data_IF_837055277518
#
_entry.id   IF_837055277518
#
_cell.length_a   1.000
_cell.length_b   1.000
_cell.length_c   1.000
_cell.angle_alpha   90.00
_cell.angle_beta   90.00
_cell.angle_gamma   90.00
#
_symmetry.space_group_name_H-M   'P 1'
#
loop_
_entity.id
_entity.type
_entity.pdbx_description
1 polymer ?
#
# COMPACT_ATOMS: atom_id res chain seq x y z
N UNK A 1 27.58 -3.23 -28.68
CA UNK A 1 28.00 -1.56 -27.73
C UNK A 1 26.75 -0.76 -28.31
N UNK A 2 26.43 -0.38 -29.13
CA UNK A 2 25.35 0.91 -29.84
C UNK A 2 23.92 0.36 -29.25
N UNK A 3 24.12 -0.84 -30.22
CA UNK A 3 22.32 -1.79 -30.08
C UNK A 3 22.12 -2.16 -28.89
N UNK A 4 22.89 -2.86 -27.89
CA UNK A 4 22.57 -3.33 -26.24
C UNK A 4 22.18 -2.35 -25.52
N UNK A 5 23.01 -0.70 -25.65
CA UNK A 5 22.74 0.18 -24.91
C UNK A 5 21.26 0.87 -25.45
N UNK A 6 20.80 0.50 -27.05
CA UNK A 6 19.07 1.17 -26.96
C UNK A 6 18.54 0.10 -26.62
N UNK A 7 18.93 -1.40 -26.39
CA UNK A 7 17.54 -2.27 -25.92
C UNK A 7 17.52 -1.98 -24.31
N UNK A 8 18.75 -1.50 -23.88
CA UNK A 8 18.38 -1.22 -21.97
C UNK A 8 17.78 -0.62 -22.22
N UNK A 9 18.54 0.98 -22.61
CA UNK A 9 17.74 2.23 -22.73
C UNK A 9 15.74 1.82 -22.90
N UNK A 10 15.17 1.30 -23.89
CA UNK A 10 14.01 0.40 -24.51
C UNK A 10 13.16 -0.14 -23.42
N UNK A 11 14.00 -1.33 -22.78
CA UNK A 11 13.70 -1.71 -21.48
C UNK A 11 13.36 -0.99 -20.21
N UNK A 12 14.19 -0.08 -19.85
CA UNK A 12 14.23 0.57 -19.05
C UNK A 12 12.69 1.95 -18.81
N UNK A 13 12.45 2.07 -20.56
CA UNK A 13 11.86 3.25 -20.53
C UNK A 13 10.19 2.38 -20.05
N UNK A 14 10.20 1.30 -20.99
CA UNK A 14 8.94 0.42 -20.51
C UNK A 14 8.64 -0.12 -19.43
N UNK A 15 9.35 0.07 -18.27
CA UNK A 15 9.48 -0.70 -17.16
C UNK A 15 8.80 0.76 -16.27
N UNK A 16 9.22 2.22 -16.49
CA UNK A 16 9.12 3.37 -15.98
C UNK A 16 7.50 3.49 -16.58
N UNK A 17 7.16 3.15 -17.69
CA UNK A 17 5.82 3.31 -18.55
C UNK A 17 5.09 2.45 -17.66
N UNK A 18 5.31 1.06 -17.48
CA UNK A 18 4.11 0.46 -16.52
C UNK A 18 4.32 0.32 -15.00
N UNK A 19 5.01 1.12 -14.42
CA UNK A 19 5.11 1.72 -13.23
C UNK A 19 4.37 3.21 -12.68
N UNK A 20 4.05 3.45 -14.13
CA UNK A 20 3.57 5.48 -14.39
C UNK A 20 2.55 5.32 -13.19
N UNK A 21 3.28 6.50 -12.23
CA UNK A 21 2.05 6.84 -10.77
C UNK A 21 1.42 5.39 -9.63
N UNK A 22 2.11 4.49 -9.94
CA UNK A 22 2.66 3.63 -8.73
C UNK A 22 3.91 2.96 -7.98
N UNK A 23 3.95 2.53 -6.87
CA UNK A 23 5.41 2.84 -6.43
C UNK A 23 5.46 1.44 -6.57
N UNK A 24 4.93 0.47 -7.01
CA UNK A 24 5.27 -0.75 -7.23
C UNK A 24 4.71 -1.56 -8.36
N UNK A 25 5.85 -1.85 -9.25
CA UNK A 25 4.72 -3.00 -9.87
C UNK A 25 4.75 -4.72 -9.96
N UNK A 26 3.26 -5.52 -9.71
CA UNK A 26 3.18 -6.28 -9.72
C UNK A 26 2.71 -7.16 -10.94
N UNK A 27 3.05 -8.87 -11.28
CA UNK A 27 3.51 -9.38 -12.16
C UNK A 27 1.65 -9.92 -12.49
N UNK A 28 1.07 -10.48 -13.37
CA UNK A 28 -0.43 -11.03 -13.29
C UNK A 28 -1.65 -9.52 -12.96
N UNK A 29 -2.54 -10.02 -12.66
CA UNK A 29 -3.49 -9.45 -12.21
C UNK A 29 -4.50 -10.08 -10.97
N UNK A 30 -4.62 -9.03 -10.30
CA UNK A 30 -5.05 -9.02 -9.16
C UNK A 30 -6.48 -9.93 -8.86
N UNK A 31 -6.35 -10.83 -7.89
CA UNK A 31 -7.34 -11.97 -8.39
C UNK A 31 -8.76 -11.71 -6.89
N UNK A 32 -8.43 -10.66 -6.38
CA UNK A 32 -9.29 -10.74 -5.37
C UNK A 32 -11.18 -10.22 -6.28
N UNK A 33 -11.68 -10.26 -5.23
CA UNK A 33 -13.26 -10.19 -5.89
C UNK A 33 -13.44 -8.42 -5.55
N UNK A 34 -12.44 -8.13 -4.49
CA UNK A 34 -12.68 -6.45 -4.13
C UNK A 34 -11.36 -5.74 -4.42
N UNK A 35 -12.52 -4.47 -5.63
CA UNK A 35 -11.76 -3.30 -6.21
C UNK A 35 -10.70 -2.94 -5.12
N UNK A 36 -9.61 -3.20 -4.52
CA UNK A 36 -8.80 -2.20 -3.59
C UNK A 36 -7.94 -1.75 -4.87
N UNK A 37 -6.85 -0.32 -4.37
CA UNK A 37 -6.00 0.02 -4.78
C UNK A 37 -4.70 -0.48 -4.15
N UNK A 38 -3.61 -0.87 -4.97
CA UNK A 38 -2.40 -1.39 -4.76
C UNK A 38 -1.99 -0.52 -3.27
N UNK A 39 -1.98 0.29 -2.74
CA UNK A 39 -1.73 1.07 -1.33
C UNK A 39 -2.79 0.60 -0.50
N UNK A 40 -4.22 0.18 -0.81
CA UNK A 40 -5.24 -0.32 0.01
C UNK A 40 -4.63 -1.80 0.51
N UNK A 41 -4.46 -2.44 -0.68
CA UNK A 41 -3.76 -4.16 -0.48
C UNK A 41 -2.37 -3.95 0.17
N UNK A 42 -1.32 -3.56 -0.12
CA UNK A 42 -0.17 -3.34 0.70
C UNK A 42 0.13 -2.26 2.20
N UNK A 43 -0.78 -2.16 2.72
CA UNK A 43 -1.86 -1.96 3.62
C UNK A 43 -1.90 -3.20 4.52
N UNK A 44 -3.10 -3.75 4.00
CA UNK A 44 -3.60 -5.06 4.46
C UNK A 44 -2.19 -6.11 4.79
N UNK A 45 -1.70 -5.74 3.96
CA UNK A 45 -0.50 -6.77 3.97
C UNK A 45 0.69 -6.20 4.83
N UNK A 46 0.89 -5.14 5.10
CA UNK A 46 1.71 -4.85 6.32
C UNK A 46 0.83 -5.50 7.93
N UNK A 47 -0.38 -4.83 7.76
CA UNK A 47 -1.28 -5.19 8.80
C UNK A 47 -1.67 -6.18 9.65
N UNK A 48 -1.33 -7.32 8.57
CA UNK A 48 -1.07 -9.12 8.82
C UNK A 48 -0.16 -9.42 9.67
N UNK A 49 0.95 -8.73 9.74
CA UNK A 49 2.10 -8.97 10.57
C UNK A 49 2.54 -8.24 11.70
N UNK A 50 2.08 -6.90 11.73
CA UNK A 50 1.73 -6.10 12.88
C UNK A 50 0.89 -4.81 13.11
N UNK A 51 0.40 -4.82 14.06
CA UNK A 51 -0.16 -3.79 14.51
C UNK A 51 0.42 -2.15 13.75
N UNK A 52 -0.03 -0.86 13.16
CA UNK A 52 1.11 0.36 12.68
C UNK A 52 -0.08 1.35 12.88
N UNK A 53 0.84 2.26 13.44
CA UNK A 53 0.26 3.42 13.19
C UNK A 53 -0.20 4.49 11.63
N UNK A 54 -0.07 5.81 11.74
CA UNK A 54 -0.42 6.24 10.08
C UNK A 54 1.08 6.88 9.80
N UNK A 55 1.73 7.04 10.56
CA UNK A 55 2.74 7.66 10.19
C UNK A 55 4.49 6.05 9.93
N UNK A 56 3.92 5.10 10.41
CA UNK A 56 4.16 3.81 10.28
C UNK A 56 3.89 3.40 8.49
N UNK A 57 2.81 3.19 8.62
CA UNK A 57 2.14 3.01 7.36
C UNK A 57 2.84 4.08 6.22
N UNK A 58 2.44 5.00 6.13
CA UNK A 58 3.50 6.31 5.13
C UNK A 58 4.74 6.05 5.05
N UNK A 59 5.53 5.80 6.32
CA UNK A 59 6.97 5.84 5.99
C UNK A 59 7.46 3.97 5.22
N UNK A 60 7.23 3.18 5.65
CA UNK A 60 7.29 1.70 5.04
C UNK A 60 6.96 1.71 3.32
N UNK A 61 5.33 2.70 3.45
CA UNK A 61 5.15 2.72 1.69
C UNK A 61 5.49 3.83 0.97
N UNK A 62 6.33 4.14 1.67
CA UNK A 62 6.82 5.84 1.03
C UNK A 62 5.94 6.93 0.03
N UNK A 63 5.03 6.65 1.02
CA UNK A 63 3.53 7.27 0.67
C UNK A 63 3.50 8.56 1.87
N UNK A 64 2.45 9.87 1.00
CA UNK A 64 2.26 10.98 1.92
C UNK A 64 1.02 10.09 3.17
N UNK A 65 1.40 10.82 4.37
CA UNK A 65 -0.13 10.68 5.72
C UNK A 65 -1.02 10.62 4.95
N UNK A 66 -1.46 11.63 4.16
CA UNK A 66 -2.27 12.04 3.24
C UNK A 66 -3.30 11.23 2.57
N UNK A 67 -2.43 9.98 1.80
CA UNK A 67 -2.85 9.07 1.20
C UNK A 67 -2.71 7.59 2.12
N UNK A 68 -2.07 7.64 3.25
CA UNK A 68 -2.49 7.12 4.05
C UNK A 68 -4.10 7.00 4.65
N UNK A 69 -4.21 7.82 5.21
CA UNK A 69 -5.52 8.29 5.81
C UNK A 69 -6.58 8.06 5.32
N UNK A 70 -6.17 8.56 3.43
CA UNK A 70 -7.58 8.61 2.66
C UNK A 70 -7.69 6.68 2.60
N UNK A 71 -6.83 5.83 2.34
CA UNK A 71 -6.75 4.62 1.87
C UNK A 71 -7.25 4.05 3.81
N UNK A 72 -6.86 3.96 4.48
CA UNK A 72 -7.10 3.46 6.31
C UNK A 72 -8.72 4.39 6.06
N UNK A 73 -9.38 4.88 5.53
CA UNK A 73 -10.52 5.22 5.77
C UNK A 73 -11.32 4.63 4.91
N UNK A 74 -11.20 4.50 3.69
CA UNK A 74 -11.91 3.37 2.82
C UNK A 74 -11.70 2.16 3.73
N UNK A 75 -10.54 1.22 3.81
CA UNK A 75 -10.75 0.30 4.33
C UNK A 75 -11.48 0.13 6.03
N UNK A 76 -11.82 1.07 6.29
CA UNK A 76 -12.32 0.82 7.39
C UNK A 76 -13.93 1.30 7.31
N UNK A 77 -14.34 1.59 6.42
CA UNK A 77 -15.68 2.31 5.98
C UNK A 77 -15.77 0.91 5.11
N UNK A 78 -15.19 0.15 4.53
CA UNK A 78 -15.46 -1.18 3.77
C UNK A 78 -15.38 -2.76 5.10
N UNK A 79 -15.35 -2.24 6.28
CA UNK A 79 -15.10 -2.98 7.50
C UNK A 79 -13.70 -4.16 7.27
N UNK A 80 -12.69 -3.88 6.84
CA UNK A 80 -11.88 -4.46 6.11
C UNK A 80 -10.76 -4.30 8.02
N UNK A 81 -10.71 -3.19 8.42
CA UNK A 81 -10.23 -2.52 9.29
C UNK A 81 -10.74 -1.93 10.43
N UNK A 82 -10.16 -2.08 11.74
CA UNK A 82 -10.93 -1.36 13.30
C UNK A 82 -9.49 -0.18 13.60
N UNK A 83 -9.70 0.25 14.27
CA UNK A 83 -8.96 1.25 15.31
C UNK A 83 -8.74 0.53 16.43
N UNK A 84 -7.85 0.65 17.34
CA UNK A 84 -7.33 0.60 18.35
C UNK A 84 -6.35 1.32 18.97
N UNK A 85 -7.18 2.16 20.28
CA UNK A 85 -5.65 2.98 21.40
C UNK A 85 -4.94 2.43 21.40
N UNK A 86 -3.68 3.24 21.78
CA UNK A 86 -2.74 2.81 23.16
C UNK A 86 -3.22 2.86 24.10
N UNK A 87 -2.71 2.12 24.94
CA UNK A 87 -3.39 2.18 26.38
C UNK A 87 -2.50 3.07 27.04
N UNK A 88 -1.56 3.85 26.77
CA UNK A 88 -0.49 4.72 27.30
C UNK A 88 -0.63 5.74 26.89
N UNK A 89 -0.81 5.96 25.79
CA UNK A 89 -1.22 7.14 24.86
C UNK A 89 -2.34 7.27 24.15
N UNK A 90 -3.58 7.69 24.66
CA UNK A 90 -4.67 7.77 23.84
C UNK A 90 -4.53 8.70 22.41
N UNK A 91 -4.01 9.44 22.52
CA UNK A 91 -3.31 10.26 21.19
C UNK A 91 -2.58 8.86 20.17
N UNK A 92 -2.69 7.74 20.33
CA UNK A 92 -1.63 7.13 19.02
C UNK A 92 -3.08 6.09 18.60
N UNK A 93 -3.52 5.86 17.79
CA UNK A 93 -3.86 5.01 17.16
C UNK A 93 -3.39 4.01 15.95
N UNK A 94 -3.69 2.57 17.08
CA UNK A 94 -3.16 1.41 15.66
C UNK A 94 -4.24 0.81 14.63
N UNK A 95 -4.02 0.47 13.88
CA UNK A 95 -5.17 -0.13 13.11
C UNK A 95 -5.14 -1.79 13.31
N UNK A 96 -6.23 -2.72 12.97
CA UNK A 96 -6.12 -3.72 13.04
C UNK A 96 -6.77 -4.90 12.00
N UNK A 97 -6.61 -5.73 11.34
CA UNK A 97 -7.32 -6.71 10.46
C UNK A 97 -8.42 -6.79 11.03
N UNK A 98 -9.71 -7.03 10.76
CA UNK A 98 -11.13 -7.31 11.11
C UNK A 98 -10.86 -9.48 10.12
N UNK A 99 -12.05 -9.74 10.52
CA UNK A 99 -12.20 -11.27 10.27
C UNK A 99 -12.75 -11.25 8.41
N UNK A 100 -12.78 -9.93 8.29
CA UNK A 100 -13.31 -9.16 6.72
C UNK A 100 -11.84 -9.41 5.72
N UNK A 101 -10.90 -9.45 6.12
CA UNK A 101 -9.70 -9.05 5.57
C UNK A 101 -8.67 -9.92 5.79
#
# INVERSE_FOLDING_TARGET
MRQLAQEIDNFLNEVILRSENQHEILIGHCTSDVALTNTQEHILMLLSEESLTNSELARRLNVSQAAVTKAIKSLVKEGMLETSRDPKDARVIFYQLTELA
#
